data_IF_881340219227
#
_entry.id   IF_881340219227
#
_cell.length_a   1.000
_cell.length_b   1.000
_cell.length_c   1.000
_cell.angle_alpha   90.00
_cell.angle_beta   90.00
_cell.angle_gamma   90.00
#
_symmetry.space_group_name_H-M   'P 1'
#
loop_
_entity.id
_entity.type
_entity.pdbx_description
1 polymer ?
#
# COMPACT_ATOMS: atom_id res chain seq x y z
N UNK A 1 13.58 -11.84 8.69
CA UNK A 1 13.66 -12.23 6.99
C UNK A 1 14.72 -11.49 6.60
N UNK A 2 15.43 -12.05 5.44
CA UNK A 2 16.44 -11.79 5.04
C UNK A 2 16.37 -11.48 3.31
N UNK A 3 17.21 -10.32 2.75
CA UNK A 3 16.82 -10.37 1.39
C UNK A 3 16.80 -11.03 -0.09
N UNK A 4 17.13 -12.07 0.73
CA UNK A 4 16.59 -13.17 -0.17
C UNK A 4 15.51 -14.13 -0.41
N UNK A 5 14.97 -14.45 1.15
CA UNK A 5 13.37 -14.75 0.95
C UNK A 5 12.03 -13.65 0.22
N UNK A 6 12.54 -12.30 0.91
CA UNK A 6 12.02 -11.17 -0.11
C UNK A 6 11.92 -11.12 -2.15
N UNK A 7 13.33 -11.42 -2.23
CA UNK A 7 13.52 -11.56 -3.40
C UNK A 7 12.82 -12.79 -4.20
N UNK A 8 13.12 -13.78 -3.49
CA UNK A 8 12.17 -15.09 -3.73
C UNK A 8 10.62 -14.47 -3.56
N UNK A 9 9.98 -14.11 -2.91
CA UNK A 9 8.94 -14.08 -2.99
C UNK A 9 8.20 -12.89 -4.17
N UNK A 10 9.07 -11.87 -4.20
CA UNK A 10 9.31 -10.74 -5.32
C UNK A 10 8.87 -11.72 -6.59
N UNK A 11 9.76 -12.73 -6.40
CA UNK A 11 9.71 -13.57 -8.53
C UNK A 11 8.24 -14.64 -7.84
N UNK A 12 8.42 -15.15 -7.15
CA UNK A 12 7.05 -16.10 -7.10
C UNK A 12 6.02 -15.16 -7.75
N UNK A 13 5.55 -13.66 -6.73
CA UNK A 13 4.38 -12.62 -7.04
C UNK A 13 4.50 -12.63 -8.56
N UNK A 14 5.42 -11.95 -9.11
CA UNK A 14 5.80 -11.90 -11.10
C UNK A 14 5.12 -13.38 -11.90
N UNK A 15 5.57 -14.60 -11.10
CA UNK A 15 5.40 -15.92 -11.98
C UNK A 15 3.74 -16.24 -11.57
N UNK A 16 3.18 -16.30 -10.60
CA UNK A 16 1.95 -15.90 -10.15
C UNK A 16 0.83 -15.16 -10.69
N UNK A 17 1.45 -14.12 -10.97
CA UNK A 17 0.65 -12.91 -12.47
C UNK A 17 0.51 -13.45 -13.58
N UNK A 18 2.04 -14.07 -14.07
CA UNK A 18 1.72 -14.42 -15.52
C UNK A 18 1.16 -15.85 -16.11
N UNK A 19 1.28 -16.47 -14.66
CA UNK A 19 0.14 -17.83 -14.66
C UNK A 19 -1.52 -17.42 -14.57
N UNK A 20 -1.50 -16.87 -14.03
CA UNK A 20 -3.13 -16.41 -13.49
C UNK A 20 -3.82 -15.29 -14.04
N UNK A 21 -2.81 -14.66 -15.03
CA UNK A 21 -3.16 -13.29 -16.17
C UNK A 21 -3.83 -12.93 -14.96
N UNK A 22 -3.79 -12.43 -13.33
CA UNK A 22 -4.16 -11.87 -12.45
C UNK A 22 -3.65 -10.29 -12.17
N UNK A 23 -4.59 -9.36 -11.38
CA UNK A 23 -4.17 -8.08 -11.65
C UNK A 23 -3.64 -8.09 -10.55
N UNK A 24 -2.63 -8.79 -9.43
CA UNK A 24 -1.69 -9.02 -8.52
C UNK A 24 -0.38 -8.67 -8.87
N UNK A 25 0.13 -7.32 -9.56
CA UNK A 25 1.44 -6.75 -9.57
C UNK A 25 1.82 -6.61 -8.35
N UNK A 26 3.50 -7.43 -8.48
CA UNK A 26 4.38 -6.45 -7.05
C UNK A 26 4.55 -5.35 -7.42
N UNK A 27 5.00 -4.67 -6.19
CA UNK A 27 5.43 -2.98 -6.35
C UNK A 27 6.96 -3.33 -6.47
N UNK A 28 7.63 -2.78 -7.86
CA UNK A 28 8.77 -2.90 -8.31
C UNK A 28 9.64 -1.86 -7.63
N UNK A 29 9.05 -0.78 -7.14
CA UNK A 29 9.62 0.31 -6.80
C UNK A 29 9.68 0.55 -4.49
N UNK A 30 9.66 -0.78 -4.52
CA UNK A 30 9.56 -1.51 -2.82
C UNK A 30 11.03 -0.03 -1.79
N UNK A 31 12.28 0.44 -2.36
CA UNK A 31 12.96 1.16 -1.87
C UNK A 31 11.95 2.25 -1.42
N UNK A 32 11.42 2.87 -2.55
CA UNK A 32 10.75 4.51 -1.92
C UNK A 32 9.80 3.97 -0.58
N UNK A 33 9.20 2.57 -0.68
CA UNK A 33 8.50 2.77 1.03
C UNK A 33 9.81 2.36 1.79
N UNK A 34 10.71 2.31 1.74
CA UNK A 34 11.69 1.65 2.54
C UNK A 34 12.10 3.22 3.14
N UNK A 35 12.85 4.00 2.27
CA UNK A 35 12.94 5.32 2.12
C UNK A 35 11.89 6.38 3.04
N UNK A 36 11.11 6.37 2.82
CA UNK A 36 9.58 6.91 3.76
C UNK A 36 9.22 6.34 5.23
N UNK A 37 9.55 4.80 5.08
CA UNK A 37 9.29 4.27 6.60
C UNK A 37 10.11 4.75 7.11
N UNK A 38 11.63 4.41 7.07
CA UNK A 38 12.78 4.79 7.95
C UNK A 38 12.63 6.17 8.23
N UNK A 39 13.08 7.17 6.85
CA UNK A 39 12.71 8.57 7.39
C UNK A 39 11.83 9.14 8.03
N UNK A 40 10.46 8.68 8.43
CA UNK A 40 9.34 8.96 9.27
C UNK A 40 9.29 8.14 10.58
N UNK A 41 9.94 6.76 10.81
CA UNK A 41 9.97 5.95 11.90
C UNK A 41 8.50 5.89 11.67
N UNK A 42 8.62 5.52 10.61
CA UNK A 42 6.58 5.11 10.26
C UNK A 42 6.54 3.60 10.99
N UNK A 43 5.20 3.26 11.74
CA UNK A 43 4.74 1.90 12.07
C UNK A 43 3.52 1.50 12.28
N UNK A 44 2.46 2.74 11.96
CA UNK A 44 1.31 1.75 11.54
C UNK A 44 1.06 2.28 9.81
N UNK A 45 1.09 1.43 9.24
CA UNK A 45 0.79 0.98 7.68
C UNK A 45 -0.61 0.86 7.27
N UNK A 46 -1.60 1.29 6.65
CA UNK A 46 -2.60 0.79 5.76
C UNK A 46 -1.86 0.69 4.34
N UNK A 47 -2.30 -0.37 3.85
CA UNK A 47 -1.90 -0.93 2.50
C UNK A 47 -3.34 -1.15 1.48
N UNK A 48 -3.66 -0.86 0.59
CA UNK A 48 -4.85 -1.28 -0.98
C UNK A 48 -3.96 -1.92 -1.80
N UNK A 49 -4.57 -3.34 -1.74
CA UNK A 49 -3.96 -3.91 -2.80
C UNK A 49 -3.22 -5.06 -1.90
N UNK A 50 -3.36 -5.95 -1.93
CA UNK A 50 -2.43 -7.14 -0.81
C UNK A 50 -1.75 -8.17 -2.05
N UNK A 51 -2.83 -8.20 -3.12
CA UNK A 51 -2.03 -9.83 -3.88
C UNK A 51 -1.82 -10.43 -3.08
N UNK A 52 -0.18 -10.77 -3.21
CA UNK A 52 0.10 -12.44 -2.86
C UNK A 52 1.20 -12.10 -2.04
N UNK A 53 0.98 -10.43 -0.94
CA UNK A 53 1.51 -10.25 -0.01
C UNK A 53 3.11 -9.82 0.07
N UNK A 54 3.79 -9.88 -1.02
CA UNK A 54 4.99 -8.95 -1.33
C UNK A 54 5.43 -7.80 -0.28
N UNK A 55 4.27 -6.76 -0.75
CA UNK A 55 4.82 -5.70 -0.22
C UNK A 55 4.25 -5.32 1.08
N UNK A 56 3.90 -5.96 1.73
CA UNK A 56 3.47 -5.89 3.29
C UNK A 56 4.65 -6.74 3.55
N UNK A 57 5.09 -7.89 3.09
CA UNK A 57 6.37 -8.31 3.71
C UNK A 57 7.45 -7.86 3.97
N UNK A 58 7.42 -7.03 2.43
CA UNK A 58 8.66 -6.10 2.24
C UNK A 58 9.19 -4.69 3.56
N UNK A 59 7.55 -4.33 3.81
CA UNK A 59 7.26 -3.19 4.44
C UNK A 59 7.37 -3.91 6.24
N UNK A 60 6.99 -5.28 6.26
CA UNK A 60 7.46 -5.49 7.73
C UNK A 60 8.49 -6.03 7.77
N UNK A 61 9.66 -6.44 6.86
CA UNK A 61 10.85 -6.46 7.00
C UNK A 61 12.19 -5.47 7.55
N UNK A 62 11.65 -4.20 7.60
CA UNK A 62 12.35 -2.67 7.81
C UNK A 62 12.12 -3.26 9.77
N UNK A 63 11.33 -3.28 10.06
CA UNK A 63 11.17 -3.18 11.54
C UNK A 63 10.15 -4.24 12.32
N UNK A 64 10.43 -5.02 13.13
CA UNK A 64 9.27 -5.65 13.80
C UNK A 64 8.10 -5.03 14.62
N UNK A 65 9.04 -3.50 14.77
CA UNK A 65 7.93 -2.59 15.08
C UNK A 65 6.44 -2.23 14.44
N UNK A 66 6.94 -2.53 13.27
CA UNK A 66 5.94 -2.03 11.82
C UNK A 66 4.75 -3.02 12.22
N UNK A 67 3.45 -2.34 11.90
CA UNK A 67 2.23 -3.23 12.03
C UNK A 67 1.43 -2.61 10.64
N UNK A 68 1.22 -3.44 10.06
CA UNK A 68 0.10 -3.32 8.46
C UNK A 68 -0.84 -3.50 8.35
N UNK A 69 -1.73 -2.60 8.44
CA UNK A 69 -3.20 -3.40 7.98
C UNK A 69 -3.57 -3.38 6.37
N UNK A 70 -3.66 -4.24 5.71
CA UNK A 70 -3.90 -4.79 4.18
C UNK A 70 -5.51 -4.97 3.56
N UNK A 71 -5.64 -4.28 2.37
CA UNK A 71 -7.05 -4.62 2.05
C UNK A 71 -7.17 -5.54 0.82
N UNK A 72 -7.68 -6.24 0.42
CA UNK A 72 -7.99 -6.82 -1.23
C UNK A 72 -9.06 -7.71 -1.15
N UNK A 73 -9.96 -7.34 -2.30
CA UNK A 73 -11.03 -8.04 -2.89
C UNK A 73 -10.70 -9.73 -3.13
N UNK A 74 -9.79 -10.23 -3.20
CA UNK A 74 -9.50 -11.34 -3.71
C UNK A 74 -9.04 -12.48 -2.60
N UNK A 75 -10.06 -13.25 -2.30
CA UNK A 75 -10.11 -14.07 -1.35
C UNK A 75 -8.98 -15.06 -1.60
N UNK A 76 -8.37 -15.69 -2.94
CA UNK A 76 -7.46 -16.71 -3.27
C UNK A 76 -6.09 -15.97 -3.04
N UNK A 77 -5.70 -14.51 -3.37
CA UNK A 77 -4.81 -13.82 -3.40
C UNK A 77 -4.81 -14.10 -1.30
N UNK A 78 -5.52 -13.34 -1.12
CA UNK A 78 -5.28 -13.52 0.80
C UNK A 78 -5.04 -14.46 1.15
N UNK A 79 -5.57 -15.90 0.84
CA UNK A 79 -4.86 -16.89 1.22
C UNK A 79 -3.91 -17.11 1.31
N UNK A 80 -3.08 -16.78 -0.27
CA UNK A 80 -1.84 -16.89 -0.61
C UNK A 80 -0.80 -16.11 0.09
N UNK A 81 -1.21 -14.66 0.11
CA UNK A 81 -0.22 -13.31 0.89
C UNK A 81 -0.49 -14.42 2.25
N UNK A 82 -1.64 -14.57 3.27
CA UNK A 82 -1.37 -15.44 4.53
C UNK A 82 -0.34 -16.12 5.05
N UNK A 83 -0.69 -17.31 3.95
CA UNK A 83 0.76 -18.46 3.77
C UNK A 83 1.78 -18.52 3.29
N UNK A 84 2.06 -17.47 2.87
CA UNK A 84 3.39 -16.26 2.59
C UNK A 84 4.22 -15.51 3.77
N UNK A 85 3.13 -15.25 4.67
CA UNK A 85 3.56 -14.21 5.95
C UNK A 85 3.78 -15.50 6.89
N UNK A 86 3.45 -16.66 7.23
CA UNK A 86 3.04 -17.32 7.89
C UNK A 86 4.51 -18.15 7.79
N UNK A 87 4.87 -18.06 6.33
CA UNK A 87 6.52 -19.14 6.52
C UNK A 87 7.57 -18.07 6.36
N UNK A 88 7.19 -16.92 6.36
CA UNK A 88 8.17 -15.80 6.86
C UNK A 88 8.33 -15.43 8.14
N UNK A 89 7.37 -15.65 9.28
CA UNK A 89 7.00 -15.34 10.47
C UNK A 89 6.80 -13.93 11.02
N UNK A 90 5.94 -13.26 9.91
CA UNK A 90 5.68 -11.99 10.29
C UNK A 90 3.88 -11.94 10.14
N UNK A 91 3.68 -12.91 10.06
CA UNK A 91 2.05 -13.20 10.30
C UNK A 91 1.25 -12.45 11.61
N UNK A 92 1.93 -12.06 12.54
CA UNK A 92 1.48 -11.27 13.81
C UNK A 92 1.76 -9.52 13.56
N UNK A 93 2.42 -9.20 12.59
CA UNK A 93 2.63 -7.56 11.74
C UNK A 93 1.64 -7.56 11.08
N UNK A 94 1.13 -8.24 10.35
CA UNK A 94 0.15 -7.93 9.17
C UNK A 94 -1.38 -8.72 9.65
N UNK A 95 -2.42 -7.23 9.55
CA UNK A 95 -4.10 -8.19 9.69
C UNK A 95 -4.13 -7.33 8.27
N UNK A 96 -5.14 -8.33 7.74
CA UNK A 96 -5.94 -8.53 6.40
C UNK A 96 -7.44 -8.28 6.49
N UNK A 97 -7.82 -7.58 5.67
CA UNK A 97 -9.21 -7.15 5.26
C UNK A 97 -9.74 -7.66 4.38
N UNK A 98 -10.11 -8.24 4.28
CA UNK A 98 -10.96 -9.38 2.92
C UNK A 98 -11.91 -8.97 2.58
N UNK A 99 -12.63 -8.16 1.44
CA UNK A 99 -13.22 -7.29 0.59
C UNK A 99 -12.79 -5.78 0.06
N UNK A 100 -13.71 -5.05 -0.88
CA UNK A 100 -13.47 -3.58 -1.57
C UNK A 100 -13.20 -3.24 -0.31
N UNK A 101 -12.31 -2.12 -1.03
CA UNK A 101 -12.00 -0.93 -0.59
C UNK A 101 -12.87 0.39 -0.34
N UNK A 102 -14.04 0.22 -0.41
CA UNK A 102 -14.85 1.11 -0.38
C UNK A 102 -16.07 0.70 0.60
N UNK A 103 -16.27 -0.85 0.81
CA UNK A 103 -16.67 -1.11 1.58
C UNK A 103 -15.89 -1.06 2.74
N UNK A 104 -14.55 -1.49 2.98
CA UNK A 104 -13.67 -1.97 4.45
C UNK A 104 -13.70 -0.31 4.91
N UNK A 105 -12.68 0.53 4.36
CA UNK A 105 -12.50 1.58 4.39
C UNK A 105 -12.93 2.39 5.52
N UNK A 106 -14.52 2.83 4.95
CA UNK A 106 -15.38 3.58 5.94
C UNK A 106 -15.52 2.59 7.56
N UNK A 107 -15.32 1.63 7.76
CA UNK A 107 -15.39 0.55 9.01
C UNK A 107 -13.82 1.04 9.78
N UNK A 108 -12.87 1.66 9.28
CA UNK A 108 -11.28 1.61 10.07
C UNK A 108 -11.52 2.70 10.42
N UNK A 109 -11.00 2.74 12.34
CA UNK A 109 -10.78 3.36 13.12
C UNK A 109 -9.50 3.96 13.08
N UNK A 110 -8.46 3.28 12.89
CA UNK A 110 -6.86 3.91 13.50
C UNK A 110 -6.64 4.43 12.42
N UNK A 111 -5.28 5.17 12.98
CA UNK A 111 -4.76 6.32 12.51
C UNK A 111 -3.28 5.70 11.88
N UNK A 112 -3.21 6.26 10.82
CA UNK A 112 -1.87 5.80 9.81
C UNK A 112 -0.86 6.64 9.89
N UNK A 113 0.48 6.32 9.73
CA UNK A 113 1.86 6.90 9.41
C UNK A 113 2.05 6.86 8.12
N UNK A 114 1.56 5.86 7.62
CA UNK A 114 1.62 5.89 6.25
C UNK A 114 0.50 5.30 5.51
N UNK A 115 -0.53 5.50 4.16
CA UNK A 115 -1.18 5.09 3.49
C UNK A 115 -0.08 4.45 2.11
N UNK A 116 -0.49 3.76 1.80
CA UNK A 116 0.04 2.91 0.84
C UNK A 116 -0.85 2.43 -0.35
N UNK A 117 -1.09 2.94 -1.15
CA UNK A 117 -2.25 2.79 -2.36
C UNK A 117 -1.34 1.60 -3.61
N UNK A 118 -2.02 0.84 -3.79
CA UNK A 118 -1.11 0.12 -5.45
C UNK A 118 -2.46 -1.11 -5.56
N UNK A 119 -2.97 0.17 -5.92
CA UNK A 119 -4.23 -0.52 -6.84
C UNK A 119 -4.47 -0.42 -8.72
N UNK A 120 -5.48 -0.38 -8.78
CA UNK A 120 -5.90 0.34 -10.14
C UNK A 120 -6.15 1.95 -9.49
N UNK A 121 -6.85 2.36 -10.96
CA UNK A 121 -6.82 4.29 -10.49
C UNK A 121 -7.64 5.04 -9.56
N UNK A 122 -6.91 5.34 -8.26
CA UNK A 122 -7.48 6.00 -7.20
C UNK A 122 -8.57 6.82 -7.13
N UNK A 123 -9.68 6.77 -6.82
CA UNK A 123 -10.67 7.63 -6.89
C UNK A 123 -11.06 8.62 -5.72
N UNK A 124 -11.95 9.32 -5.70
CA UNK A 124 -11.86 10.53 -5.10
C UNK A 124 -12.46 10.53 -3.59
N UNK A 125 -13.39 9.18 -3.74
CA UNK A 125 -13.86 8.41 -2.50
C UNK A 125 -12.42 8.07 -1.73
N UNK A 126 -11.67 7.61 -2.34
CA UNK A 126 -10.70 6.29 -1.44
C UNK A 126 -10.07 8.60 -0.72
N UNK A 127 -9.48 9.60 -1.46
CA UNK A 127 -9.12 10.33 -0.86
C UNK A 127 -9.86 11.24 0.40
N UNK A 128 -11.17 11.04 0.43
CA UNK A 128 -11.61 11.72 1.83
C UNK A 128 -11.64 10.45 2.74
N UNK A 129 -11.23 9.11 2.61
CA UNK A 129 -11.16 8.14 3.87
C UNK A 129 -9.25 8.18 4.05
N UNK A 130 -8.48 8.22 2.89
CA UNK A 130 -7.32 8.97 2.75
C UNK A 130 -7.33 9.44 4.38
N UNK A 131 -7.65 11.09 3.95
CA UNK A 131 -7.83 12.12 4.76
C UNK A 131 -8.15 12.04 6.66
N UNK A 132 -9.29 10.99 6.40
CA UNK A 132 -9.66 10.78 7.80
C UNK A 132 -8.43 9.49 8.72
N UNK A 133 -7.86 8.90 8.09
CA UNK A 133 -7.35 7.83 8.43
C UNK A 133 -5.53 8.12 8.43
N UNK A 134 -5.04 9.03 7.54
CA UNK A 134 -3.64 9.50 8.14
C UNK A 134 -3.61 10.67 9.25
N UNK A 135 -2.94 10.27 9.99
CA UNK A 135 -2.29 11.28 10.62
C UNK A 135 -1.72 12.75 10.18
N UNK A 136 -1.60 14.17 10.81
CA UNK A 136 -0.70 14.63 10.41
C UNK A 136 0.75 14.70 9.92
N UNK A 137 1.20 15.10 8.90
CA UNK A 137 2.60 14.39 8.63
C UNK A 137 3.26 13.47 8.34
N UNK A 138 1.76 12.08 8.09
CA UNK A 138 1.50 11.17 7.73
C UNK A 138 2.06 11.35 6.31
N UNK A 139 2.25 10.20 5.34
CA UNK A 139 2.70 9.64 4.05
C UNK A 139 1.71 9.07 2.95
N UNK A 140 0.54 9.63 2.46
CA UNK A 140 0.22 8.58 1.22
C UNK A 140 1.05 9.29 -0.17
N UNK A 141 1.37 7.81 -0.56
CA UNK A 141 1.81 7.12 -1.62
C UNK A 141 1.12 6.15 -2.48
N UNK A 142 1.06 6.68 -3.87
CA UNK A 142 0.19 6.26 -4.20
C UNK A 142 1.05 5.66 -6.09
N UNK A 143 1.06 4.22 -5.95
CA UNK A 143 1.57 3.65 -7.02
C UNK A 143 0.72 3.62 -8.64
N UNK A 144 1.51 2.96 -9.51
CA UNK A 144 0.51 3.24 -10.90
C UNK A 144 -0.07 4.19 -11.20
N UNK A 145 0.79 5.30 -11.04
CA UNK A 145 -0.01 7.06 -11.85
C UNK A 145 0.00 6.74 -12.93
N UNK A 146 0.88 5.42 -13.89
CA UNK A 146 0.87 5.66 -15.18
C UNK A 146 -0.33 5.28 -16.10
N UNK A 147 -1.28 4.82 -15.42
CA UNK A 147 -2.96 4.44 -15.92
C UNK A 147 -3.30 5.55 -15.56
N UNK A 148 -3.32 6.40 -16.51
CA UNK A 148 -3.87 7.38 -17.23
C UNK A 148 -5.33 7.61 -17.41
N UNK A 149 -6.27 6.77 -16.33
CA UNK A 149 -7.25 6.94 -16.56
C UNK A 149 -7.68 8.58 -16.31
N UNK A 150 -9.89 8.73 -16.52
CA UNK A 150 -9.80 10.05 -15.93
C UNK A 150 -10.03 9.98 -14.63
N UNK A 151 -10.16 9.09 -13.69
CA UNK A 151 -10.21 9.16 -12.19
C UNK A 151 -8.73 9.69 -11.95
N UNK A 152 -7.63 8.64 -12.08
CA UNK A 152 -6.64 8.86 -11.20
C UNK A 152 -5.78 10.26 -11.90
N UNK A 153 -6.46 11.31 -13.01
CA UNK A 153 -6.31 12.43 -13.27
C UNK A 153 -6.93 13.35 -12.62
N UNK A 154 -8.16 13.26 -12.30
CA UNK A 154 -8.98 13.76 -10.84
C UNK A 154 -8.00 14.11 -9.47
N UNK A 155 -7.94 12.42 -9.29
CA UNK A 155 -7.33 12.53 -7.93
C UNK A 155 -6.00 13.18 -8.14
N UNK A 156 -4.90 13.03 -9.00
CA UNK A 156 -3.60 13.83 -9.12
C UNK A 156 -4.06 15.38 -8.70
N UNK A 157 -4.93 15.92 -9.42
CA UNK A 157 -5.21 17.32 -9.63
C UNK A 157 -6.24 18.32 -8.39
N UNK A 158 -6.85 17.08 -7.67
CA UNK A 158 -7.31 17.40 -6.55
C UNK A 158 -6.35 17.45 -5.54
N UNK A 159 -5.00 16.49 -4.97
CA UNK A 159 -3.93 16.26 -4.36
C UNK A 159 -3.42 17.68 -4.99
N UNK A 160 -2.55 18.25 -5.72
CA UNK A 160 -1.87 19.09 -6.28
C UNK A 160 -2.53 20.63 -6.12
N UNK A 161 -4.09 20.31 -6.73
CA UNK A 161 -4.65 21.69 -5.79
C UNK A 161 -4.96 22.10 -4.12
N UNK A 162 -4.88 20.98 -3.26
CA UNK A 162 -5.30 20.79 -2.27
C UNK A 162 -3.84 21.51 -1.69
N UNK A 163 -4.08 22.50 -0.61
CA UNK A 163 -3.08 23.36 0.38
C UNK A 163 -2.82 21.98 1.15
N UNK A 164 -3.90 21.19 1.77
CA UNK A 164 -2.98 20.14 2.78
C UNK A 164 -2.25 19.18 2.91
N UNK A 165 -1.89 18.65 1.06
CA UNK A 165 -0.87 18.46 0.93
C UNK A 165 0.42 18.71 0.25
N UNK A 166 1.53 18.60 0.72
CA UNK A 166 3.00 18.56 -0.05
C UNK A 166 3.15 17.44 -0.79
N UNK A 167 3.12 17.46 -2.19
CA UNK A 167 3.56 16.38 -3.20
C UNK A 167 4.34 16.57 -3.83
N UNK A 168 5.02 15.48 -4.12
CA UNK A 168 6.23 15.30 -5.63
C UNK A 168 5.81 13.91 -6.38
N UNK A 169 6.48 13.48 -7.33
CA UNK A 169 6.56 11.70 -8.27
C UNK A 169 7.67 11.35 -8.32
N UNK A 170 7.96 10.53 -8.35
CA UNK A 170 9.34 9.49 -8.12
C UNK A 170 8.65 8.60 -9.39
N UNK A 171 9.12 8.57 -10.87
CA UNK A 171 8.73 7.75 -11.34
C UNK A 171 7.06 7.59 -11.75
N UNK A 172 6.61 6.14 -11.08
CA UNK A 172 5.29 6.48 -11.84
C UNK A 172 4.38 6.82 -10.02
N UNK A 173 5.06 6.83 -9.08
CA UNK A 173 4.45 6.56 -7.73
C UNK A 173 4.58 9.07 -7.29
N UNK A 174 2.91 8.66 -6.68
CA UNK A 174 3.05 9.87 -5.90
C UNK A 174 3.23 9.79 -4.88
N UNK A 175 3.72 10.36 -4.13
CA UNK A 175 4.32 10.70 -2.61
C UNK A 175 3.67 12.08 -2.39
N UNK A 176 2.24 12.19 -1.04
CA UNK A 176 1.91 13.09 -0.61
C UNK A 176 1.73 13.19 0.80
N UNK A 177 2.78 14.20 1.53
CA UNK A 177 2.93 14.77 2.90
C UNK A 177 1.19 15.22 3.07
N UNK A 178 0.68 14.75 4.13
CA UNK A 178 -0.55 15.43 5.17
C UNK A 178 -0.29 16.41 5.54
N UNK A 179 -0.16 18.05 5.55
CA UNK A 179 0.21 19.29 6.57
C UNK A 179 -0.92 19.46 7.54
N UNK A 180 -2.19 18.72 7.53
CA UNK A 180 -2.92 19.36 8.82
C UNK A 180 -3.70 18.24 8.99
N UNK A 181 -4.71 18.03 9.95
CA UNK A 181 -5.75 17.36 10.33
C UNK A 181 -6.74 17.37 10.07
#
# INVERSE_FOLDING_TARGET
MNEDELKRLFLYAKKHREEHACGGYPYEHAEILRLFITSTSAKKILELGTGTGYTAAYMASISSDIHIDTIDQDEDHGKIAQSNWEKLGIDQQVRQYLGKAESVLPGLRDIYDLIFFDGYSPSMKFLTHFERLLKKNGILITANMFLKDELGGKYMRALQRSNRYQMGVIEDTTIAIKLFD
#
